data_IF_505418727619
#
_entry.id   IF_505418727619
#
_cell.length_a   1.000
_cell.length_b   1.000
_cell.length_c   1.000
_cell.angle_alpha   90.00
_cell.angle_beta   90.00
_cell.angle_gamma   90.00
#
_symmetry.space_group_name_H-M   'P 1'
#
loop_
_entity.id
_entity.type
_entity.pdbx_description
1 polymer ?
#
# COMPACT_ATOMS: atom_id res chain seq x y z
N UNK A 1 11.16 -2.55 22.90
CA UNK A 1 10.83 -2.07 21.76
C UNK A 1 9.16 -2.28 21.45
N UNK A 2 8.40 -1.21 21.19
CA UNK A 2 7.14 -1.74 21.06
C UNK A 2 6.63 -1.52 19.12
N UNK A 3 6.22 -2.31 18.45
CA UNK A 3 5.32 -2.31 17.42
C UNK A 3 3.90 -1.65 17.63
N UNK A 4 3.27 -0.22 16.99
CA UNK A 4 2.08 0.13 17.02
C UNK A 4 1.83 -0.45 15.60
N UNK A 5 0.48 -0.97 15.26
CA UNK A 5 0.22 -1.35 14.54
C UNK A 5 -1.90 -0.21 13.89
N UNK A 6 -1.47 0.96 13.01
CA UNK A 6 -2.44 1.42 13.37
C UNK A 6 -3.71 1.74 11.92
N UNK A 7 -4.54 0.85 11.89
CA UNK A 7 -5.47 0.65 10.58
C UNK A 7 -6.60 1.95 10.65
N UNK A 8 -6.43 1.75 8.83
CA UNK A 8 -7.08 3.22 8.88
C UNK A 8 -7.98 2.82 7.69
N UNK A 9 -8.70 3.58 7.37
CA UNK A 9 -10.24 3.96 6.73
C UNK A 9 -9.80 4.30 5.30
N UNK A 10 -9.89 3.87 3.75
CA UNK A 10 -9.76 4.54 2.50
C UNK A 10 -11.14 5.22 2.15
N UNK A 11 -12.04 5.59 3.09
CA UNK A 11 -13.62 6.39 2.94
C UNK A 11 -12.87 8.09 2.97
N UNK A 12 -13.18 8.76 1.98
CA UNK A 12 -13.36 10.03 2.20
C UNK A 12 -13.69 10.97 3.60
N UNK A 13 -14.25 9.97 3.79
CA UNK A 13 -14.93 10.57 5.53
C UNK A 13 -13.49 10.37 6.50
N UNK A 14 -13.26 9.15 6.14
CA UNK A 14 -11.66 9.01 7.52
C UNK A 14 -10.52 9.94 7.07
N UNK A 15 -10.43 10.37 6.03
CA UNK A 15 -9.11 11.11 5.96
C UNK A 15 -8.47 12.04 6.59
N UNK A 16 -9.16 12.68 7.21
CA UNK A 16 -8.08 13.69 8.34
C UNK A 16 -7.96 12.95 9.06
N UNK A 17 -8.26 11.41 9.73
CA UNK A 17 -7.73 11.07 10.39
C UNK A 17 -6.54 9.87 10.04
N UNK A 18 -6.48 9.79 8.95
CA UNK A 18 -5.63 9.26 8.09
C UNK A 18 -4.40 9.67 7.73
N UNK A 19 -4.64 11.24 7.63
CA UNK A 19 -3.44 12.42 7.87
C UNK A 19 -2.91 12.63 9.23
N UNK A 20 -3.63 12.11 10.00
CA UNK A 20 -3.18 12.64 11.48
C UNK A 20 -2.20 11.34 11.89
N UNK A 21 -2.76 10.02 11.11
CA UNK A 21 -1.64 8.48 11.65
C UNK A 21 -0.49 9.01 11.03
N UNK A 22 -0.53 9.18 9.31
CA UNK A 22 0.71 9.48 8.64
C UNK A 22 1.98 10.34 9.22
N UNK A 23 1.17 11.33 10.29
CA UNK A 23 2.50 12.68 10.87
C UNK A 23 3.04 11.38 11.58
N UNK A 24 2.56 10.72 12.43
CA UNK A 24 3.09 9.61 13.30
C UNK A 24 3.95 8.48 13.48
N UNK A 25 2.97 8.27 11.75
CA UNK A 25 4.07 6.81 11.38
C UNK A 25 5.21 7.14 10.95
N UNK A 26 6.01 5.73 10.76
CA UNK A 26 7.60 5.48 10.72
C UNK A 26 7.19 4.72 9.75
N UNK A 27 6.62 4.08 9.40
CA UNK A 27 6.41 2.97 7.99
C UNK A 27 5.19 3.15 7.29
N UNK A 28 4.39 2.96 5.92
CA UNK A 28 3.06 2.89 5.23
C UNK A 28 3.27 1.74 4.70
N UNK A 29 2.19 0.98 5.86
CA UNK A 29 1.98 -0.16 4.78
C UNK A 29 0.53 -0.17 3.94
N UNK A 30 1.02 -0.41 2.43
CA UNK A 30 0.01 0.10 1.44
C UNK A 30 -0.45 -1.10 0.95
N UNK A 31 -1.54 -1.61 1.44
CA UNK A 31 -2.74 -2.70 1.00
C UNK A 31 -3.67 -2.54 -0.45
N UNK A 32 -3.13 -3.06 -1.40
CA UNK A 32 -4.03 -3.27 -2.62
C UNK A 32 -4.78 -4.94 -2.54
N UNK A 33 -6.02 -4.76 -3.26
CA UNK A 33 -6.70 -6.25 -3.67
C UNK A 33 -7.22 -6.88 -4.84
N UNK A 34 -7.09 -5.49 -5.74
CA UNK A 34 -7.59 -5.95 -7.18
C UNK A 34 -7.00 -5.43 -7.96
N UNK A 35 -7.76 -4.96 -8.87
CA UNK A 35 -7.36 -3.97 -10.46
C UNK A 35 -7.11 -2.64 -10.07
N UNK A 36 -8.59 -2.80 -9.52
CA UNK A 36 -9.08 -1.41 -9.44
C UNK A 36 -8.46 -0.42 -7.74
N UNK A 37 -8.00 -0.97 -6.54
CA UNK A 37 -7.61 -1.15 -5.72
C UNK A 37 -5.82 -0.77 -6.31
N UNK A 38 -5.26 -1.93 -6.99
CA UNK A 38 -4.04 -1.36 -7.59
C UNK A 38 -3.69 -0.22 -8.61
N UNK A 39 -4.52 0.32 -9.57
CA UNK A 39 -4.06 1.32 -10.20
C UNK A 39 -4.34 2.76 -9.48
N UNK A 40 -4.66 2.89 -8.24
CA UNK A 40 -5.16 3.35 -7.21
C UNK A 40 -4.10 3.55 -6.37
N UNK A 41 -2.83 3.27 -6.47
CA UNK A 41 -1.55 3.08 -5.36
C UNK A 41 -0.85 4.23 -6.32
N UNK A 42 -0.97 4.05 -7.72
CA UNK A 42 0.33 4.94 -8.29
C UNK A 42 -0.67 6.17 -9.04
N UNK A 43 -2.15 5.83 -8.90
CA UNK A 43 -2.92 7.18 -9.23
C UNK A 43 -3.24 8.05 -8.33
N UNK A 44 -3.36 7.56 -7.12
CA UNK A 44 -3.77 8.25 -6.00
C UNK A 44 -3.28 8.03 -4.81
N UNK A 45 -2.94 6.72 -4.05
CA UNK A 45 -2.23 6.98 -2.69
C UNK A 45 -0.67 7.92 -2.92
N UNK A 46 0.06 7.11 -3.75
CA UNK A 46 1.87 7.50 -3.64
C UNK A 46 2.12 8.74 -4.27
N UNK A 47 0.95 9.45 -5.21
CA UNK A 47 1.04 11.27 -5.36
C UNK A 47 0.17 11.88 -3.75
N UNK A 48 -0.86 10.96 -3.21
CA UNK A 48 -1.32 12.16 -1.85
C UNK A 48 -0.55 12.20 -0.77
N UNK A 49 0.67 10.68 -0.71
CA UNK A 49 1.31 10.46 0.37
C UNK A 49 1.92 11.76 0.04
N UNK A 50 3.30 12.05 -1.14
CA UNK A 50 4.27 13.22 -1.66
C UNK A 50 3.43 14.19 -1.35
N UNK A 51 2.38 14.62 -1.49
CA UNK A 51 1.41 16.17 -1.66
C UNK A 51 1.42 16.37 -0.05
N UNK A 52 1.19 15.64 0.87
CA UNK A 52 1.32 16.00 1.90
C UNK A 52 2.71 16.19 2.74
N UNK A 53 3.58 15.88 1.67
CA UNK A 53 5.27 15.89 2.71
C UNK A 53 5.67 14.49 3.02
N UNK A 54 4.88 13.64 2.92
CA UNK A 54 5.04 12.38 3.65
C UNK A 54 6.10 11.92 2.90
N UNK A 55 7.09 11.41 3.89
CA UNK A 55 9.08 10.91 3.27
C UNK A 55 8.76 9.90 3.68
N UNK A 56 8.11 8.29 3.87
CA UNK A 56 8.48 7.83 5.36
C UNK A 56 8.62 6.38 3.81
N UNK A 57 9.64 5.17 4.09
CA UNK A 57 9.06 4.08 3.49
C UNK A 57 7.78 3.44 3.67
N UNK A 58 7.79 2.75 2.13
CA UNK A 58 6.15 2.34 2.33
C UNK A 58 6.24 0.79 1.35
N UNK A 59 6.12 -0.35 2.33
CA UNK A 59 5.76 -1.75 1.97
C UNK A 59 4.59 -1.69 1.12
N UNK A 60 4.57 -2.26 -0.06
CA UNK A 60 3.35 -2.39 -0.97
C UNK A 60 2.89 -3.75 -0.65
N UNK A 61 1.65 -3.86 -0.49
CA UNK A 61 1.51 -5.10 -0.24
C UNK A 61 0.03 -5.65 -0.91
N UNK A 62 0.32 -6.87 -1.67
CA UNK A 62 -0.63 -7.32 -2.56
C UNK A 62 -1.69 -8.22 -1.86
N UNK A 63 -2.55 -7.81 -1.45
CA UNK A 63 -3.95 -8.93 -0.98
C UNK A 63 -4.39 -9.41 -1.78
N UNK A 64 -5.62 -10.38 -1.52
CA UNK A 64 -6.00 -11.58 -2.34
C UNK A 64 -5.41 -12.00 -3.73
N UNK A 65 -4.53 -12.96 -3.37
CA UNK A 65 -3.59 -13.63 -4.37
C UNK A 65 -4.91 -15.07 -4.39
N UNK A 66 -5.37 -15.07 -3.88
CA UNK A 66 -6.51 -16.06 -4.00
C UNK A 66 -7.00 -16.65 -5.34
N UNK A 67 -6.69 -15.74 -6.31
CA UNK A 67 -7.06 -16.57 -7.73
C UNK A 67 -5.27 -16.98 -7.68
N UNK A 68 -5.59 -18.60 -7.74
CA UNK A 68 -4.73 -19.72 -7.84
C UNK A 68 -4.24 -19.69 -9.22
N UNK A 69 -5.01 -18.84 -10.53
CA UNK A 69 -4.37 -19.05 -11.73
C UNK A 69 -3.29 -17.98 -11.81
N UNK A 70 -3.33 -16.98 -11.42
CA UNK A 70 -2.13 -15.66 -11.70
C UNK A 70 -0.72 -16.75 -10.95
N UNK A 71 0.56 -17.04 -11.87
CA UNK A 71 1.57 -17.41 -10.91
C UNK A 71 1.87 -16.33 -10.55
N UNK A 72 2.19 -15.96 -8.75
CA UNK A 72 2.85 -15.04 -8.45
C UNK A 72 4.11 -14.33 -8.41
N UNK A 73 4.58 -14.99 -9.57
CA UNK A 73 5.81 -14.21 -9.91
C UNK A 73 5.49 -13.27 -11.19
N UNK A 74 4.78 -13.22 -12.01
CA UNK A 74 3.47 -12.32 -12.66
C UNK A 74 3.06 -11.02 -11.87
N UNK A 75 2.23 -11.61 -10.53
CA UNK A 75 2.32 -10.15 -10.53
C UNK A 75 3.06 -9.30 -9.47
N UNK A 76 4.77 -9.71 -9.07
CA UNK A 76 5.70 -8.80 -8.88
C UNK A 76 5.88 -8.66 -9.74
N UNK A 77 6.26 -9.15 -11.23
CA UNK A 77 7.09 -8.73 -12.43
C UNK A 77 6.51 -7.41 -13.21
N UNK A 78 5.02 -7.87 -12.88
CA UNK A 78 4.29 -7.19 -14.29
C UNK A 78 3.73 -5.68 -13.29
N UNK A 79 3.43 -5.74 -12.19
CA UNK A 79 2.17 -5.10 -10.91
C UNK A 79 3.06 -4.40 -10.49
N UNK A 80 3.99 -5.37 -9.00
CA UNK A 80 4.75 -4.22 -8.24
C UNK A 80 6.10 -3.77 -8.50
N UNK A 81 6.68 -4.68 -9.84
CA UNK A 81 8.06 -3.77 -9.91
C UNK A 81 8.24 -2.93 -10.64
N UNK A 82 6.84 -2.48 -11.52
CA UNK A 82 6.78 -1.08 -12.32
C UNK A 82 6.81 0.04 -11.14
N UNK A 83 5.79 -0.18 -10.17
CA UNK A 83 5.87 0.59 -9.22
C UNK A 83 6.70 1.16 -8.06
N UNK A 84 7.71 -0.30 -7.99
CA UNK A 84 8.77 0.42 -7.00
C UNK A 84 9.72 1.15 -8.05
N UNK A 85 9.88 0.72 -9.23
CA UNK A 85 10.68 1.12 -10.11
C UNK A 85 10.45 2.92 -10.15
N UNK A 86 9.29 3.17 -9.95
CA UNK A 86 8.54 4.60 -10.54
C UNK A 86 8.53 5.58 -9.15
N UNK A 87 8.47 4.74 -7.90
CA UNK A 87 7.91 5.49 -6.51
C UNK A 87 9.42 5.08 -6.01
N UNK A 88 10.26 5.94 -5.56
CA UNK A 88 11.59 5.62 -4.93
C UNK A 88 10.74 5.48 -3.18
N UNK A 89 9.97 5.66 -2.86
CA UNK A 89 9.24 5.34 -1.55
C UNK A 89 8.99 4.39 -1.30
N UNK A 90 8.43 3.69 -2.45
CA UNK A 90 8.57 2.01 -1.88
C UNK A 90 9.46 0.86 -2.02
N UNK A 91 9.93 0.75 -0.93
CA UNK A 91 10.96 0.10 -0.86
C UNK A 91 11.04 -1.38 -0.87
N UNK A 92 10.11 -2.07 -0.52
CA UNK A 92 10.09 -3.21 -0.47
C UNK A 92 8.28 -3.81 -0.67
N UNK A 93 8.42 -4.69 -1.37
CA UNK A 93 6.84 -5.80 -1.79
C UNK A 93 6.67 -6.82 -1.31
N UNK A 94 5.37 -6.66 -0.75
CA UNK A 94 4.98 -8.13 -0.31
C UNK A 94 3.45 -9.14 -0.60
N UNK A 95 3.66 -10.13 -1.06
CA UNK A 95 2.34 -10.78 -1.33
C UNK A 95 1.57 -11.51 -0.37
N UNK A 96 0.54 -11.15 -0.28
CA UNK A 96 -0.16 -11.62 1.23
C UNK A 96 -1.74 -12.40 0.83
N UNK A 97 -2.04 -13.20 1.51
CA UNK A 97 -3.36 -14.26 1.58
C UNK A 97 -4.08 -13.70 2.62
N UNK A 98 -4.20 -13.16 3.19
CA UNK A 98 -4.70 -12.80 3.93
C UNK A 98 -6.11 -12.00 4.25
N UNK A 99 -7.48 -12.63 4.87
CA UNK A 99 -8.89 -12.20 4.60
C UNK A 99 -9.28 -11.02 5.06
N UNK A 100 -7.95 -10.51 5.85
CA UNK A 100 -8.24 -9.63 6.43
C UNK A 100 -7.46 -8.21 5.61
N UNK A 101 -7.85 -7.07 5.20
CA UNK A 101 -7.07 -5.83 4.79
C UNK A 101 -6.67 -5.27 5.93
N UNK A 102 -5.58 -4.85 5.90
CA UNK A 102 -5.28 -3.28 7.06
C UNK A 102 -4.86 -2.31 5.96
N UNK A 103 -6.07 -1.24 5.86
CA UNK A 103 -5.35 0.40 4.82
C UNK A 103 -4.89 1.27 6.16
#
# INVERSE_FOLDING_TARGET
MNTIIVDTSSDPADRPMLIKELRKANVICLVYADSYSGERVSLFWLPFFRSLGVNLPVVLCANKCDNLEADGSLIIEEEMLPIMKEFKEVESCIRLASLFVFI
#
